data_IF_082338446300
#
_entry.id   IF_082338446300
#
_cell.length_a   1.000
_cell.length_b   1.000
_cell.length_c   1.000
_cell.angle_alpha   90.00
_cell.angle_beta   90.00
_cell.angle_gamma   90.00
#
_symmetry.space_group_name_H-M   'P 1'
#
loop_
_entity.id
_entity.type
_entity.pdbx_description
1 polymer ?
#
# COMPACT_ATOMS: atom_id res chain seq x y z
N UNK A 1 49.90 18.86 125.21
CA UNK A 1 50.41 19.50 124.07
C UNK A 1 50.06 18.20 123.05
N UNK A 2 49.21 17.99 122.35
CA UNK A 2 49.10 17.10 121.30
C UNK A 2 47.88 17.45 120.39
N UNK A 3 48.59 17.90 119.35
CA UNK A 3 47.96 18.59 118.18
C UNK A 3 47.52 16.98 117.35
N UNK A 4 46.08 16.91 117.13
CA UNK A 4 45.52 16.41 116.24
C UNK A 4 44.95 16.73 114.94
N UNK A 5 45.87 15.89 113.77
CA UNK A 5 45.25 16.24 112.67
C UNK A 5 43.67 15.30 112.47
N UNK A 6 43.14 15.94 111.93
CA UNK A 6 41.96 15.71 111.32
C UNK A 6 42.18 15.51 110.15
N UNK A 7 41.83 14.24 109.40
CA UNK A 7 41.68 13.24 108.66
C UNK A 7 40.13 14.32 107.67
N UNK A 8 40.28 14.37 106.60
CA UNK A 8 39.24 15.27 105.37
C UNK A 8 38.52 13.71 104.97
N UNK A 9 36.96 14.20 104.97
CA UNK A 9 36.30 13.23 104.79
C UNK A 9 36.06 12.63 103.48
N UNK A 10 35.91 11.02 103.33
CA UNK A 10 36.02 11.13 101.76
C UNK A 10 34.72 11.06 100.90
N UNK A 11 34.86 11.58 99.12
CA UNK A 11 34.14 12.34 98.61
C UNK A 11 32.76 11.48 98.76
N UNK A 12 31.96 12.01 98.31
CA UNK A 12 30.57 11.07 97.96
C UNK A 12 30.94 10.25 96.60
N UNK A 13 30.41 8.93 96.89
CA UNK A 13 30.57 7.55 95.51
C UNK A 13 28.87 8.16 94.87
N UNK A 14 29.51 8.81 93.79
CA UNK A 14 28.27 9.71 93.17
C UNK A 14 27.76 7.82 92.14
N UNK A 15 26.68 7.75 92.77
CA UNK A 15 25.95 6.35 91.65
C UNK A 15 26.23 6.45 90.29
N UNK A 16 26.39 5.88 89.68
CA UNK A 16 27.23 5.60 88.54
C UNK A 16 25.46 5.40 87.36
N UNK A 17 24.58 5.31 87.64
CA UNK A 17 23.04 4.57 87.40
C UNK A 17 22.51 5.50 86.86
N UNK A 18 22.09 6.80 86.80
CA UNK A 18 21.19 7.40 86.08
C UNK A 18 21.72 8.20 84.48
N UNK A 19 22.63 7.91 84.11
CA UNK A 19 23.24 8.24 82.80
C UNK A 19 23.04 7.45 81.89
N UNK A 20 23.01 6.45 82.18
CA UNK A 20 22.05 5.16 80.93
C UNK A 20 21.52 5.39 80.69
N UNK A 21 20.45 5.71 81.31
CA UNK A 21 18.89 5.36 80.91
C UNK A 21 18.57 6.54 79.64
N UNK A 22 19.05 7.69 79.80
CA UNK A 22 18.86 8.50 78.56
C UNK A 22 19.60 7.89 77.46
N UNK A 23 20.86 8.12 77.46
CA UNK A 23 21.66 7.52 76.38
C UNK A 23 21.06 6.08 75.72
N UNK A 24 20.34 5.32 75.85
CA UNK A 24 19.83 3.93 75.86
C UNK A 24 18.58 4.42 74.93
N UNK A 25 18.26 5.19 75.98
CA UNK A 25 16.97 5.82 74.92
C UNK A 25 17.09 6.62 73.15
N UNK A 26 17.88 7.17 73.29
CA UNK A 26 18.48 8.28 72.27
C UNK A 26 19.01 7.03 71.38
N UNK A 27 20.06 6.22 71.44
CA UNK A 27 20.40 5.19 70.77
C UNK A 27 19.25 4.22 70.28
N UNK A 28 18.09 3.83 71.12
CA UNK A 28 16.58 3.01 70.72
C UNK A 28 16.21 4.54 69.80
N UNK A 29 15.97 5.33 70.09
CA UNK A 29 15.18 5.77 69.24
C UNK A 29 16.07 6.25 67.38
N UNK A 30 17.88 6.62 67.46
CA UNK A 30 17.71 6.78 66.33
C UNK A 30 17.82 5.00 65.83
N UNK A 31 18.25 4.17 66.60
CA UNK A 31 17.63 2.99 65.45
C UNK A 31 16.21 2.53 65.06
N UNK A 32 15.12 2.97 65.85
CA UNK A 32 13.98 3.29 65.94
C UNK A 32 14.23 3.72 64.21
N UNK A 33 14.46 4.67 64.09
CA UNK A 33 13.95 5.62 62.92
C UNK A 33 15.31 5.00 61.84
N UNK A 34 16.51 4.52 62.09
CA UNK A 34 17.44 3.64 61.27
C UNK A 34 16.58 2.71 60.30
N UNK A 35 15.61 1.66 61.38
CA UNK A 35 15.17 1.10 60.82
C UNK A 35 13.47 1.44 60.09
N UNK A 36 12.78 2.00 60.62
CA UNK A 36 12.03 2.79 60.06
C UNK A 36 12.48 3.75 58.16
N UNK A 37 13.61 3.68 57.82
CA UNK A 37 14.25 4.41 56.48
C UNK A 37 14.30 3.45 56.01
N UNK A 38 13.90 1.61 56.11
CA UNK A 38 14.73 0.68 55.51
C UNK A 38 12.78 0.14 54.56
N UNK A 39 11.69 1.37 54.78
CA UNK A 39 10.13 1.09 54.21
C UNK A 39 10.60 1.95 52.47
N UNK A 40 10.69 1.00 51.38
CA UNK A 40 10.33 1.59 50.13
C UNK A 40 9.38 1.77 49.50
N UNK A 41 8.85 1.88 48.06
CA UNK A 41 7.41 1.51 47.65
C UNK A 41 7.60 1.11 46.22
N UNK A 42 7.67 0.13 45.80
CA UNK A 42 7.93 -0.24 44.41
C UNK A 42 6.12 0.18 43.28
N UNK A 43 6.65 0.71 42.51
CA UNK A 43 5.32 1.35 41.84
C UNK A 43 4.74 -0.08 40.91
N UNK A 44 3.19 0.21 40.38
CA UNK A 44 3.14 -1.33 39.55
C UNK A 44 3.85 -0.90 38.01
N UNK A 45 4.27 -1.94 37.81
CA UNK A 45 4.90 -2.14 36.32
C UNK A 45 6.63 -2.02 36.59
N UNK A 46 6.83 -2.27 37.57
CA UNK A 46 8.80 -1.94 38.30
C UNK A 46 8.44 -3.24 39.02
N UNK A 47 9.52 -3.42 39.13
CA UNK A 47 10.31 -4.14 40.22
C UNK A 47 11.59 -4.13 40.80
N UNK A 48 11.63 -4.12 42.19
CA UNK A 48 12.55 -3.49 43.10
C UNK A 48 13.76 -4.85 43.24
N UNK A 49 14.96 -4.72 43.45
CA UNK A 49 15.99 -5.64 43.41
C UNK A 49 16.76 -5.51 44.56
N UNK A 50 16.86 -6.20 45.62
CA UNK A 50 17.18 -5.92 46.62
C UNK A 50 18.29 -6.54 47.06
N UNK A 51 19.95 -5.72 47.14
CA UNK A 51 21.28 -6.23 47.19
C UNK A 51 21.62 -6.51 48.84
N UNK A 52 22.28 -7.36 49.39
CA UNK A 52 22.37 -7.32 50.16
C UNK A 52 24.17 -7.38 50.20
N UNK A 53 24.71 -5.73 50.88
CA UNK A 53 26.46 -5.83 50.32
C UNK A 53 27.11 -5.72 49.19
N UNK A 54 26.19 -5.57 48.10
CA UNK A 54 26.30 -5.66 46.81
C UNK A 54 26.06 -6.84 45.94
N UNK A 55 25.41 -7.75 47.07
CA UNK A 55 24.84 -9.00 46.09
C UNK A 55 23.13 -9.38 46.06
N UNK A 56 22.90 -9.72 45.03
CA UNK A 56 21.71 -10.15 44.79
C UNK A 56 21.13 -11.08 46.04
N UNK A 57 19.82 -9.98 46.88
CA UNK A 57 19.14 -10.75 47.42
C UNK A 57 18.02 -11.89 47.24
N UNK A 58 17.10 -10.49 47.02
CA UNK A 58 16.09 -10.85 46.63
C UNK A 58 14.82 -9.76 45.78
N UNK A 59 13.88 -10.72 44.95
CA UNK A 59 13.08 -9.49 44.02
C UNK A 59 11.91 -9.03 45.20
N UNK A 60 11.58 -8.00 44.86
CA UNK A 60 10.60 -7.33 45.68
C UNK A 60 9.04 -6.88 44.75
N UNK A 61 7.92 -7.58 44.69
CA UNK A 61 7.05 -7.33 43.92
C UNK A 61 6.46 -5.92 44.33
N UNK A 62 5.33 -5.51 43.53
CA UNK A 62 4.90 -3.98 43.88
C UNK A 62 4.32 -3.92 44.87
N UNK A 63 4.19 -2.68 45.62
CA UNK A 63 3.61 -2.60 46.31
C UNK A 63 4.20 -1.45 47.61
N UNK A 64 3.93 -1.87 48.87
CA UNK A 64 4.90 -1.41 50.27
C UNK A 64 5.79 -2.40 50.41
N UNK A 65 7.38 -2.02 50.57
CA UNK A 65 8.25 -3.38 51.03
C UNK A 65 9.44 -2.40 51.79
N UNK A 66 9.25 -3.48 52.76
CA UNK A 66 10.44 -3.02 53.63
C UNK A 66 12.24 -4.22 53.81
N UNK A 67 13.01 -3.13 53.79
CA UNK A 67 14.93 -3.61 53.59
C UNK A 67 15.04 -2.76 54.68
N UNK A 68 16.51 -4.16 55.43
CA UNK A 68 17.18 -3.59 56.02
C UNK A 68 18.07 -2.08 55.43
N UNK A 69 18.05 -1.13 56.48
CA UNK A 69 18.35 0.15 55.95
C UNK A 69 20.32 0.05 55.44
N UNK A 70 20.24 1.15 54.72
CA UNK A 70 21.81 1.77 54.58
C UNK A 70 22.61 1.68 55.70
N UNK A 71 23.62 0.80 55.84
CA UNK A 71 24.30 -0.12 54.87
C UNK A 71 24.37 -1.33 53.92
N UNK A 72 23.69 -2.05 55.35
CA UNK A 72 23.15 -3.45 54.92
C UNK A 72 22.65 -3.76 53.38
N UNK A 73 21.64 -2.93 53.32
CA UNK A 73 20.79 -3.20 51.36
C UNK A 73 20.78 -2.03 51.15
N UNK A 74 20.69 -2.37 49.44
CA UNK A 74 20.09 -0.89 49.06
C UNK A 74 19.15 -2.09 48.07
N UNK A 75 18.64 -1.09 47.45
CA UNK A 75 17.37 -1.26 46.02
C UNK A 75 17.74 -0.74 44.91
N UNK A 76 17.58 -1.59 43.64
CA UNK A 76 17.55 -1.14 42.86
C UNK A 76 16.06 -1.06 41.85
N UNK A 77 15.72 -0.23 41.56
CA UNK A 77 14.16 0.40 40.68
C UNK A 77 14.05 -0.40 39.14
N UNK A 78 13.44 -1.57 38.54
CA UNK A 78 13.77 -1.49 37.41
C UNK A 78 12.63 -1.85 36.59
N UNK A 79 12.15 -0.47 35.88
CA UNK A 79 10.82 -0.53 34.86
C UNK A 79 10.47 -1.80 33.86
N UNK A 80 9.78 -2.73 34.35
CA UNK A 80 9.54 -3.42 33.75
C UNK A 80 8.38 -3.28 32.54
N UNK A 81 7.29 -2.32 32.86
CA UNK A 81 6.66 -2.27 31.99
C UNK A 81 6.76 -1.11 30.84
N UNK A 82 7.79 -0.51 30.90
CA UNK A 82 8.23 0.83 29.94
C UNK A 82 8.94 -0.17 28.67
N UNK A 83 8.21 0.25 27.89
CA UNK A 83 8.97 0.13 26.27
C UNK A 83 9.78 1.07 25.60
N UNK A 84 10.64 0.49 25.97
CA UNK A 84 12.26 1.39 25.67
C UNK A 84 12.63 1.35 24.11
N UNK A 85 12.88 2.45 23.22
CA UNK A 85 12.94 2.22 22.29
C UNK A 85 14.63 2.65 22.00
N UNK A 86 15.19 2.14 21.22
CA UNK A 86 16.91 1.56 20.39
C UNK A 86 16.38 2.49 19.36
N UNK A 87 17.30 3.60 19.13
CA UNK A 87 17.18 4.44 17.28
C UNK A 87 18.80 3.96 16.85
N UNK A 88 18.84 3.50 15.53
CA UNK A 88 19.77 2.93 15.03
C UNK A 88 20.52 3.63 13.67
N UNK A 89 21.20 4.26 12.90
CA UNK A 89 21.40 4.83 12.11
C UNK A 89 21.00 6.41 12.39
N UNK A 90 20.38 6.80 13.38
CA UNK A 90 20.27 8.29 13.52
C UNK A 90 19.89 8.63 15.20
N UNK A 91 19.97 10.02 15.61
CA UNK A 91 19.41 10.37 16.74
C UNK A 91 18.19 11.47 16.87
N UNK A 92 17.33 11.24 18.01
CA UNK A 92 16.08 11.81 17.62
C UNK A 92 15.42 12.59 16.76
N UNK A 93 15.62 12.49 15.52
CA UNK A 93 15.40 12.98 14.14
C UNK A 93 15.86 12.05 12.82
N UNK A 94 15.52 11.57 11.93
CA UNK A 94 15.81 10.88 10.42
C UNK A 94 16.50 11.22 10.44
N UNK A 95 16.68 12.63 10.18
CA UNK A 95 17.54 13.69 9.00
C UNK A 95 19.06 13.90 10.33
N UNK A 96 19.05 13.49 11.71
CA UNK A 96 20.17 13.50 12.18
C UNK A 96 20.81 12.17 12.01
N UNK A 97 21.29 11.51 10.77
CA UNK A 97 22.48 10.29 10.25
C UNK A 97 23.43 9.95 11.23
N UNK A 98 23.25 8.94 11.52
CA UNK A 98 24.93 8.70 11.79
C UNK A 98 25.47 7.86 10.96
N UNK A 99 26.49 8.28 9.76
CA UNK A 99 26.35 7.27 8.76
C UNK A 99 27.40 5.96 9.61
N UNK A 100 28.08 6.02 10.23
CA UNK A 100 28.91 4.59 10.99
C UNK A 100 28.06 3.72 11.04
N UNK A 101 26.54 4.15 11.85
CA UNK A 101 25.59 3.00 12.34
C UNK A 101 24.68 2.70 10.98
N UNK A 102 24.68 3.59 9.89
CA UNK A 102 23.48 3.44 9.17
C UNK A 102 24.05 2.35 7.69
N UNK A 103 25.23 2.91 7.64
CA UNK A 103 25.73 2.14 6.45
C UNK A 103 26.06 1.03 6.39
N UNK A 104 25.49 -0.22 5.71
CA UNK A 104 25.26 -1.70 5.80
C UNK A 104 25.44 -2.33 4.18
N UNK A 105 26.12 -2.97 4.29
CA UNK A 105 27.06 -3.90 3.19
C UNK A 105 25.74 -5.21 2.63
N UNK A 106 24.96 -5.11 1.24
CA UNK A 106 24.46 -6.16 1.28
C UNK A 106 24.79 -7.56 0.64
N UNK A 107 24.23 -8.40 0.58
CA UNK A 107 24.82 -9.80 -0.86
C UNK A 107 25.18 -9.49 -1.31
N UNK A 108 24.63 -8.47 -2.74
CA UNK A 108 25.23 -7.93 -3.98
C UNK A 108 26.19 -6.60 -3.94
N UNK A 109 27.10 -7.06 -2.98
CA UNK A 109 27.96 -5.79 -3.19
C UNK A 109 27.26 -4.26 -3.08
N UNK A 110 26.16 -4.19 -2.74
CA UNK A 110 25.76 -2.54 -2.55
C UNK A 110 25.45 -2.02 -1.19
N UNK A 111 25.84 -0.92 -0.92
CA UNK A 111 26.03 0.26 0.07
C UNK A 111 24.67 -0.11 0.22
N UNK A 112 23.58 0.32 1.30
CA UNK A 112 22.57 0.52 1.75
C UNK A 112 22.86 1.33 2.93
N UNK A 113 21.92 2.44 3.07
CA UNK A 113 21.68 3.41 4.04
C UNK A 113 20.26 3.00 4.77
N UNK A 114 20.41 2.26 6.37
CA UNK A 114 19.37 2.28 6.73
C UNK A 114 19.46 2.25 8.71
N UNK A 115 18.40 3.12 8.26
CA UNK A 115 17.80 3.77 9.88
C UNK A 115 16.23 2.92 10.62
N UNK A 116 16.86 2.13 11.24
CA UNK A 116 15.78 1.31 11.98
C UNK A 116 15.49 1.48 13.33
N UNK A 117 14.58 1.23 13.97
CA UNK A 117 14.26 1.42 15.42
C UNK A 117 13.97 0.06 16.30
N UNK A 118 14.15 -0.49 17.33
CA UNK A 118 14.06 -1.33 17.95
C UNK A 118 13.65 -1.21 19.36
N UNK A 119 12.35 -1.97 19.04
CA UNK A 119 11.34 -1.73 21.01
C UNK A 119 11.86 -2.60 21.64
N UNK A 120 11.82 -2.70 22.61
CA UNK A 120 12.17 -3.77 23.95
C UNK A 120 11.69 -3.62 24.98
N UNK A 121 11.47 -4.34 25.97
CA UNK A 121 10.80 -4.83 27.54
C UNK A 121 12.17 -5.40 27.91
N UNK A 122 11.82 -5.07 29.54
CA UNK A 122 13.34 -5.93 30.23
C UNK A 122 12.13 -7.15 31.00
N UNK A 123 12.43 -8.22 30.46
CA UNK A 123 11.65 -9.38 31.31
C UNK A 123 12.45 -9.71 32.66
N UNK A 124 13.70 -9.99 32.35
CA UNK A 124 14.31 -10.37 34.03
C UNK A 124 15.72 -9.22 34.22
N UNK A 125 14.85 -8.78 35.37
CA UNK A 125 15.60 -7.28 35.65
C UNK A 125 16.81 -8.15 36.65
N UNK A 126 17.03 -9.24 37.15
CA UNK A 126 17.80 -9.92 37.44
C UNK A 126 19.25 -9.52 36.63
N UNK A 127 18.95 -10.13 35.53
CA UNK A 127 19.89 -10.63 34.15
C UNK A 127 20.26 -8.74 33.54
N UNK A 128 19.21 -8.13 33.27
CA UNK A 128 19.80 -6.73 32.72
C UNK A 128 20.59 -6.07 33.87
N UNK A 129 20.47 -6.20 35.39
CA UNK A 129 21.22 -5.39 35.90
C UNK A 129 22.50 -5.86 36.01
N UNK A 130 22.74 -7.38 36.13
CA UNK A 130 23.93 -8.11 37.08
C UNK A 130 24.74 -8.26 35.60
N UNK A 131 24.37 -9.16 34.53
CA UNK A 131 24.89 -10.08 33.77
C UNK A 131 25.37 -8.99 32.61
N UNK A 132 24.97 -7.59 32.63
CA UNK A 132 25.44 -6.64 31.62
C UNK A 132 25.93 -5.44 31.86
N UNK A 133 27.12 -4.86 31.78
CA UNK A 133 27.38 -3.43 32.82
C UNK A 133 26.90 -2.20 31.81
N UNK A 134 26.43 -2.54 30.82
CA UNK A 134 25.47 -1.30 29.86
C UNK A 134 24.35 -1.83 29.37
N UNK A 135 23.49 -2.23 29.46
CA UNK A 135 22.60 -3.00 28.84
C UNK A 135 21.67 -2.41 28.05
N UNK A 136 21.28 -1.03 27.77
CA UNK A 136 21.40 -0.39 26.59
C UNK A 136 22.46 -0.03 25.42
N UNK A 137 23.60 0.13 26.14
CA UNK A 137 24.78 0.39 24.83
C UNK A 137 24.78 -1.61 24.03
N UNK A 138 24.92 -2.19 24.96
CA UNK A 138 25.22 -4.08 24.22
C UNK A 138 24.26 -4.36 23.42
N UNK A 139 22.31 -3.38 24.00
CA UNK A 139 21.37 -3.93 23.31
C UNK A 139 20.88 -2.75 22.14
N UNK A 140 21.98 -1.94 21.91
CA UNK A 140 22.16 -1.33 20.51
C UNK A 140 23.69 -1.73 19.63
N UNK A 141 24.18 -2.10 20.26
CA UNK A 141 25.37 -3.12 19.38
C UNK A 141 24.64 -4.53 19.01
N UNK A 142 24.25 -4.99 19.84
CA UNK A 142 23.40 -6.59 19.38
C UNK A 142 22.01 -6.21 18.25
N UNK A 143 21.69 -4.90 18.20
CA UNK A 143 20.74 -4.43 16.92
C UNK A 143 21.48 -4.41 16.17
N UNK A 144 22.73 -3.51 15.97
CA UNK A 144 23.35 -3.23 14.98
C UNK A 144 24.02 -4.97 14.41
N UNK A 145 24.41 -5.39 15.26
CA UNK A 145 25.10 -6.62 14.79
C UNK A 145 24.28 -7.57 14.15
N UNK A 146 23.07 -7.77 14.47
CA UNK A 146 22.11 -9.05 14.06
C UNK A 146 21.44 -8.37 12.49
N UNK A 147 21.03 -6.82 12.83
CA UNK A 147 20.87 -6.28 11.26
C UNK A 147 22.02 -6.12 10.23
N UNK A 148 22.95 -5.94 10.50
CA UNK A 148 24.04 -5.77 9.49
C UNK A 148 24.27 -7.69 9.02
N UNK A 149 24.10 -8.62 10.02
CA UNK A 149 24.41 -9.86 9.63
C UNK A 149 22.72 -10.40 8.35
N UNK A 150 21.37 -9.83 9.03
CA UNK A 150 20.78 -10.09 7.89
C UNK A 150 20.49 -9.27 6.59
N UNK A 151 21.08 -7.70 6.57
CA UNK A 151 21.68 -7.61 5.70
C UNK A 151 22.09 -7.77 4.58
N UNK A 152 23.47 -8.40 5.29
CA UNK A 152 24.31 -8.96 4.32
C UNK A 152 24.06 -10.32 3.39
N UNK A 153 23.30 -10.93 4.08
CA UNK A 153 22.14 -12.21 3.67
C UNK A 153 21.37 -11.70 2.61
N UNK A 154 21.10 -10.80 2.33
CA UNK A 154 19.71 -10.76 1.68
C UNK A 154 20.60 -9.28 0.37
N UNK A 155 19.19 -9.37 -0.71
CA UNK A 155 19.70 -8.51 -1.40
C UNK A 155 19.15 -6.74 -1.89
N UNK A 156 19.73 -5.99 -2.57
CA UNK A 156 19.25 -4.78 -2.18
C UNK A 156 17.96 -4.11 -2.26
N UNK A 157 17.42 -5.02 -3.72
CA UNK A 157 15.93 -5.02 -4.28
C UNK A 157 14.99 -5.21 -3.06
N UNK A 158 15.36 -6.41 -2.38
CA UNK A 158 14.24 -6.98 -1.02
C UNK A 158 14.54 -5.71 -0.06
N UNK A 159 15.46 -5.61 -0.13
CA UNK A 159 15.72 -4.40 1.43
C UNK A 159 14.93 -3.11 1.04
N UNK A 160 15.13 -2.48 -0.06
CA UNK A 160 15.02 -1.59 -0.70
C UNK A 160 12.68 -1.70 -1.02
N UNK A 161 12.60 -2.07 -1.74
CA UNK A 161 10.89 -2.81 -1.85
C UNK A 161 10.12 -4.18 -1.00
N UNK A 162 10.91 -4.96 -1.42
CA UNK A 162 10.05 -5.96 -1.52
C UNK A 162 9.47 -7.06 0.02
N UNK A 163 10.64 -7.14 0.91
CA UNK A 163 10.93 -7.95 1.85
C UNK A 163 11.00 -7.03 3.71
N UNK A 164 11.01 -5.75 3.42
CA UNK A 164 11.52 -5.22 4.92
C UNK A 164 10.50 -5.40 6.26
N UNK A 165 9.77 -6.31 6.31
CA UNK A 165 9.11 -6.88 7.32
C UNK A 165 9.56 -8.25 7.48
N UNK A 166 10.01 -8.90 6.34
CA UNK A 166 10.45 -10.11 6.49
C UNK A 166 11.89 -9.90 6.75
N UNK A 167 12.50 -9.12 6.46
CA UNK A 167 13.98 -8.47 7.17
C UNK A 167 13.77 -8.07 8.71
N UNK A 168 13.28 -7.33 8.89
CA UNK A 168 12.68 -7.11 10.56
C UNK A 168 12.34 -8.10 10.75
N UNK A 169 11.34 -8.83 11.01
CA UNK A 169 11.10 -10.00 11.61
C UNK A 169 12.47 -11.03 11.67
N UNK A 170 13.43 -11.29 10.69
CA UNK A 170 14.02 -12.24 10.82
C UNK A 170 15.25 -11.75 11.86
N UNK A 171 16.02 -10.30 11.89
CA UNK A 171 16.55 -9.28 12.82
C UNK A 171 16.06 -9.23 14.18
N UNK A 172 14.55 -9.24 14.53
CA UNK A 172 14.33 -9.38 15.39
C UNK A 172 14.63 -11.06 16.27
N UNK A 173 14.36 -11.90 15.90
CA UNK A 173 14.45 -13.17 16.21
C UNK A 173 15.97 -13.48 15.90
N UNK A 174 17.14 -13.00 15.42
CA UNK A 174 18.35 -12.40 15.37
C UNK A 174 18.91 -12.20 16.82
N UNK A 175 18.21 -11.13 17.04
CA UNK A 175 18.34 -10.04 18.40
C UNK A 175 17.69 -10.76 19.54
N UNK A 176 17.07 -11.83 19.51
CA UNK A 176 16.52 -11.93 20.23
C UNK A 176 17.36 -13.50 20.81
N UNK A 177 17.82 -14.16 19.87
CA UNK A 177 19.23 -15.22 19.93
C UNK A 177 19.93 -14.81 20.48
N UNK A 178 20.59 -13.90 20.27
CA UNK A 178 21.43 -12.89 20.94
C UNK A 178 21.35 -12.35 22.48
N UNK A 179 20.13 -11.98 22.44
CA UNK A 179 20.14 -11.59 24.04
C UNK A 179 19.31 -12.92 25.02
N UNK A 180 19.47 -13.76 24.17
CA UNK A 180 19.15 -14.99 24.74
C UNK A 180 20.61 -16.17 25.52
N UNK A 181 21.37 -15.40 24.79
CA UNK A 181 22.88 -16.51 24.57
C UNK A 181 23.63 -15.65 25.91
N UNK A 182 23.29 -14.05 25.67
CA UNK A 182 24.02 -13.23 26.84
C UNK A 182 23.73 -12.83 27.88
N UNK A 183 22.43 -13.43 27.79
CA UNK A 183 21.42 -13.56 29.05
C UNK A 183 20.94 -12.00 29.75
N UNK A 184 20.86 -11.20 28.46
CA UNK A 184 20.56 -9.73 29.02
C UNK A 184 19.68 -9.27 29.85
N UNK A 185 18.54 -10.57 30.16
CA UNK A 185 17.24 -10.56 30.43
C UNK A 185 16.22 -8.78 29.70
N UNK A 186 16.25 -8.74 28.70
CA UNK A 186 15.62 -8.36 27.23
C UNK A 186 14.97 -9.23 26.42
N UNK A 187 13.72 -8.36 26.03
CA UNK A 187 12.83 -8.80 25.21
C UNK A 187 12.33 -7.78 24.01
N UNK A 188 12.98 -8.09 22.66
CA UNK A 188 12.39 -7.47 21.96
C UNK A 188 11.34 -7.78 21.34
N UNK A 189 10.52 -6.51 21.48
CA UNK A 189 8.74 -6.65 20.82
C UNK A 189 8.63 -6.72 19.64
N UNK A 190 9.44 -5.61 18.79
CA UNK A 190 9.36 -4.56 17.30
C UNK A 190 10.48 -4.08 16.51
N UNK A 191 10.64 -4.45 15.84
CA UNK A 191 11.92 -3.99 14.56
C UNK A 191 11.69 -3.72 13.86
N UNK A 192 11.62 -1.78 13.78
CA UNK A 192 10.81 -0.68 12.71
C UNK A 192 11.92 -0.31 12.03
N UNK A 193 11.94 -0.74 10.66
CA UNK A 193 12.10 0.59 9.22
C UNK A 193 11.98 1.41 9.25
N UNK A 194 12.57 2.47 9.45
CA UNK A 194 12.24 3.61 9.40
C UNK A 194 12.62 4.35 8.08
N UNK A 195 13.51 3.83 7.37
CA UNK A 195 14.41 4.47 6.30
C UNK A 195 15.20 3.61 5.45
N UNK A 196 15.21 3.01 4.44
CA UNK A 196 16.14 2.10 3.65
C UNK A 196 16.34 3.03 2.01
N UNK A 197 17.33 3.46 1.91
CA UNK A 197 17.78 3.81 1.12
C UNK A 197 19.44 3.70 0.26
N UNK A 198 19.70 3.52 -0.93
CA UNK A 198 20.96 4.06 -1.44
C UNK A 198 21.65 5.50 -0.68
N UNK A 199 23.20 5.08 -0.57
CA UNK A 199 23.91 6.05 0.07
C UNK A 199 23.43 8.02 -1.36
N UNK A 200 23.78 8.93 -0.44
CA UNK A 200 23.57 9.85 -1.55
C UNK A 200 23.67 10.38 -3.02
N UNK A 201 25.27 9.89 -2.92
CA UNK A 201 26.41 10.19 -4.22
C UNK A 201 25.87 9.07 -5.41
N UNK A 202 24.69 8.49 -4.62
CA UNK A 202 24.54 7.27 -5.96
C UNK A 202 22.73 7.24 -6.22
N UNK A 203 22.77 7.70 -5.41
CA UNK A 203 20.80 8.02 -5.54
C UNK A 203 20.61 8.10 -6.98
N UNK A 204 20.87 9.37 -7.74
CA UNK A 204 20.50 9.89 -8.91
C UNK A 204 20.53 8.55 -9.78
N UNK A 205 22.05 7.80 -9.40
CA UNK A 205 22.01 6.51 -10.68
C UNK A 205 20.88 5.65 -10.42
N UNK A 206 20.36 5.58 -8.90
CA UNK A 206 19.91 3.98 -8.95
C UNK A 206 18.24 4.71 -9.03
N UNK A 207 17.61 5.98 -9.00
CA UNK A 207 16.49 6.32 -9.71
C UNK A 207 16.33 6.34 -10.67
N UNK A 208 17.40 7.04 -11.87
CA UNK A 208 17.54 6.46 -13.08
C UNK A 208 17.06 4.92 -13.76
N UNK A 209 17.72 3.93 -13.03
CA UNK A 209 18.02 2.65 -13.10
C UNK A 209 16.54 2.60 -12.82
N UNK A 210 15.68 2.78 -11.74
CA UNK A 210 14.43 2.18 -11.80
C UNK A 210 13.16 2.84 -12.79
N UNK A 211 13.47 4.18 -12.98
CA UNK A 211 12.97 4.86 -13.79
C UNK A 211 12.56 3.80 -15.33
N UNK A 212 14.34 3.61 -15.47
CA UNK A 212 14.05 2.74 -16.58
C UNK A 212 13.66 1.01 -16.88
N UNK A 213 14.06 0.86 -15.51
CA UNK A 213 12.90 -0.78 -15.40
C UNK A 213 11.61 -0.44 -15.75
N UNK A 214 10.97 0.31 -14.85
CA UNK A 214 9.40 0.91 -15.25
C UNK A 214 9.24 1.60 -16.63
N UNK A 215 9.92 1.98 -17.30
CA UNK A 215 9.56 2.50 -19.13
C UNK A 215 9.83 0.97 -19.38
N UNK A 216 10.50 0.40 -19.28
CA UNK A 216 10.62 -0.84 -20.20
C UNK A 216 9.14 -1.84 -19.66
N UNK A 217 8.44 -2.19 -18.86
CA UNK A 217 7.51 -2.66 -18.27
C UNK A 217 6.44 -2.01 -19.13
N UNK A 218 6.42 -0.88 -19.08
CA UNK A 218 5.23 -0.41 -19.75
C UNK A 218 5.21 -0.27 -20.82
N UNK A 219 6.24 0.22 -22.06
CA UNK A 219 6.41 -0.54 -23.10
C UNK A 219 5.75 -1.74 -23.65
N UNK A 220 6.28 -2.69 -23.00
CA UNK A 220 6.17 -4.02 -23.12
C UNK A 220 4.48 -3.96 -22.82
N UNK A 221 3.70 -3.38 -21.55
CA UNK A 221 2.61 -3.46 -21.52
C UNK A 221 2.06 -2.62 -23.04
N UNK A 222 2.17 -1.32 -23.21
CA UNK A 222 1.27 -0.68 -23.87
C UNK A 222 1.39 -1.42 -25.19
N UNK A 223 2.69 -2.55 -25.53
CA UNK A 223 2.49 -3.13 -26.72
C UNK A 223 1.97 -4.88 -26.98
N UNK A 224 1.56 -5.09 -26.05
CA UNK A 224 1.01 -6.19 -25.55
C UNK A 224 -0.50 -5.86 -25.53
N UNK A 225 -0.69 -4.41 -25.05
CA UNK A 225 -2.57 -4.02 -24.90
C UNK A 225 -2.85 -3.42 -26.16
N UNK A 226 -2.15 -3.02 -27.40
CA UNK A 226 -1.82 -2.35 -28.93
C UNK A 226 -2.26 -3.68 -29.14
N UNK A 227 -1.62 -5.02 -29.39
CA UNK A 227 -1.40 -5.80 -30.02
C UNK A 227 -2.87 -6.23 -29.64
N UNK A 228 -3.46 -6.74 -28.21
CA UNK A 228 -4.54 -7.40 -27.76
C UNK A 228 -5.63 -6.37 -28.60
N UNK A 229 -5.58 -5.23 -29.06
CA UNK A 229 -6.86 -4.28 -29.60
C UNK A 229 -6.51 -4.67 -31.37
N UNK A 230 -5.90 -4.46 -31.46
CA UNK A 230 -5.77 -4.45 -32.90
C UNK A 230 -5.83 -5.95 -33.52
N UNK A 231 -5.09 -6.79 -33.05
CA UNK A 231 -5.59 -8.17 -33.83
C UNK A 231 -6.24 -9.06 -33.70
N UNK A 232 -7.70 -9.01 -32.48
CA UNK A 232 -8.93 -9.16 -32.80
C UNK A 232 -9.95 -8.26 -33.36
N UNK A 233 -9.68 -7.00 -33.76
CA UNK A 233 -10.41 -6.64 -34.18
C UNK A 233 -10.49 -6.73 -35.73
N UNK A 234 -8.81 -6.87 -36.25
CA UNK A 234 -8.86 -7.15 -37.61
C UNK A 234 -9.04 -8.59 -37.51
N UNK A 235 -9.05 -9.67 -37.22
CA UNK A 235 -9.61 -11.23 -37.28
C UNK A 235 -11.31 -10.90 -37.68
N UNK A 236 -11.82 -10.27 -36.33
CA UNK A 236 -13.36 -9.55 -36.26
C UNK A 236 -14.16 -9.16 -37.80
N UNK A 237 -13.38 -8.42 -37.93
CA UNK A 237 -13.40 -7.41 -39.53
C UNK A 237 -13.68 -8.63 -40.79
N UNK A 238 -12.67 -9.64 -40.75
CA UNK A 238 -11.97 -10.48 -41.56
C UNK A 238 -12.98 -11.34 -41.90
N UNK A 239 -13.58 -11.76 -40.73
CA UNK A 239 -14.20 -12.93 -40.46
C UNK A 239 -16.10 -12.74 -41.05
N UNK A 240 -16.39 -11.40 -40.23
CA UNK A 240 -17.22 -10.56 -41.06
C UNK A 240 -17.45 -10.17 -42.33
N UNK A 241 -16.35 -9.76 -43.13
CA UNK A 241 -16.33 -9.54 -44.42
C UNK A 241 -16.65 -10.95 -44.87
N UNK A 242 -16.19 -11.92 -44.72
CA UNK A 242 -15.87 -13.79 -45.28
C UNK A 242 -17.70 -14.09 -44.79
N UNK A 243 -18.05 -14.17 -44.26
CA UNK A 243 -19.45 -14.34 -43.83
C UNK A 243 -20.26 -13.74 -44.32
N UNK A 244 -19.88 -11.83 -44.67
CA UNK A 244 -21.28 -11.42 -45.84
C UNK A 244 -20.70 -11.39 -46.79
N UNK A 245 -19.49 -11.94 -47.47
CA UNK A 245 -19.18 -12.68 -48.89
C UNK A 245 -20.07 -13.89 -48.99
N UNK A 246 -19.93 -14.56 -48.20
CA UNK A 246 -20.64 -16.52 -48.08
C UNK A 246 -22.42 -15.65 -47.99
N UNK A 247 -22.54 -14.57 -47.27
CA UNK A 247 -24.36 -14.42 -47.72
C UNK A 247 -24.82 -14.26 -48.83
N UNK A 248 -23.17 -13.10 -49.83
CA UNK A 248 -24.20 -12.63 -50.73
C UNK A 248 -24.45 -13.57 -51.81
N UNK A 249 -23.16 -14.41 -51.90
CA UNK A 249 -23.49 -15.89 -52.39
C UNK A 249 -24.29 -16.80 -52.54
N UNK A 250 -24.63 -17.36 -50.92
CA UNK A 250 -25.74 -17.95 -51.30
C UNK A 250 -27.28 -16.98 -51.49
N UNK A 251 -27.17 -16.09 -51.37
CA UNK A 251 -28.58 -14.94 -51.78
C UNK A 251 -28.19 -15.27 -53.10
N UNK A 252 -27.26 -15.16 -54.02
CA UNK A 252 -27.10 -14.81 -55.64
C UNK A 252 -27.77 -16.15 -55.96
N UNK A 253 -26.95 -17.01 -55.24
CA UNK A 253 -27.39 -18.84 -56.14
C UNK A 253 -29.07 -19.04 -55.82
N UNK A 254 -29.69 -18.88 -54.53
CA UNK A 254 -31.12 -19.39 -54.49
C UNK A 254 -32.30 -18.77 -55.37
N UNK A 255 -31.97 -17.04 -55.12
CA UNK A 255 -32.33 -16.40 -56.40
C UNK A 255 -32.40 -16.59 -58.16
N UNK A 256 -30.92 -17.37 -57.88
CA UNK A 256 -31.22 -17.94 -59.33
C UNK A 256 -31.82 -18.95 -59.43
N UNK A 257 -31.80 -19.80 -58.82
CA UNK A 257 -32.35 -21.31 -58.35
C UNK A 257 -34.01 -20.99 -58.13
N UNK A 258 -34.04 -20.25 -57.54
CA UNK A 258 -35.75 -19.75 -57.80
C UNK A 258 -36.49 -19.05 -58.57
N UNK A 259 -35.82 -18.23 -59.50
CA UNK A 259 -36.10 -17.89 -61.04
C UNK A 259 -36.15 -18.63 -61.55
N UNK A 260 -35.30 -19.65 -62.00
CA UNK A 260 -34.94 -20.84 -62.98
C UNK A 260 -36.54 -21.94 -62.47
N UNK A 261 -36.24 -22.29 -61.12
CA UNK A 261 -37.91 -22.60 -61.10
C UNK A 261 -38.85 -22.52 -61.08
N UNK A 262 -39.03 -21.19 -60.96
CA UNK A 262 -39.98 -20.13 -61.69
C UNK A 262 -40.59 -20.36 -62.79
N UNK A 263 -39.19 -19.78 -63.34
CA UNK A 263 -39.62 -20.16 -64.78
C UNK A 263 -39.74 -21.67 -65.50
N UNK A 264 -39.16 -22.79 -64.85
CA UNK A 264 -39.93 -23.81 -65.52
C UNK A 264 -41.40 -24.07 -65.29
N UNK A 265 -41.41 -23.62 -63.90
CA UNK A 265 -43.33 -23.92 -63.58
C UNK A 265 -44.15 -23.52 -64.78
N UNK A 266 -43.85 -22.02 -65.00
CA UNK A 266 -44.48 -21.02 -65.69
C UNK A 266 -44.63 -21.95 -67.33
N UNK A 267 -43.09 -22.09 -67.53
CA UNK A 267 -43.17 -23.09 -69.16
C UNK A 267 -44.26 -24.02 -68.93
N UNK A 268 -44.38 -25.03 -68.39
CA UNK A 268 -44.99 -25.96 -68.18
C UNK A 268 -46.48 -25.82 -68.18
N UNK A 269 -46.89 -24.67 -67.59
CA UNK A 269 -48.24 -24.06 -67.99
C UNK A 269 -48.34 -23.41 -68.78
N UNK A 270 -47.31 -22.60 -69.81
CA UNK A 270 -47.46 -22.37 -70.79
C UNK A 270 -47.53 -22.97 -71.59
N UNK A 271 -47.29 -24.25 -71.78
CA UNK A 271 -47.43 -25.04 -73.08
C UNK A 271 -48.96 -25.82 -72.97
N UNK A 272 -49.38 -26.08 -71.98
CA UNK A 272 -50.96 -26.02 -71.79
C UNK A 272 -51.86 -25.31 -72.51
N UNK A 273 -51.71 -23.88 -72.38
CA UNK A 273 -52.39 -22.50 -73.03
C UNK A 273 -51.85 -21.63 -73.10
N UNK A 274 -51.42 -21.60 -74.60
CA UNK A 274 -50.25 -20.12 -74.72
C UNK A 274 -50.81 -18.81 -74.87
N UNK A 275 -52.19 -18.74 -75.03
CA UNK A 275 -52.68 -17.27 -75.62
C UNK A 275 -53.19 -16.74 -74.43
N UNK A 276 -53.92 -17.80 -73.40
CA UNK A 276 -54.52 -17.45 -72.03
C UNK A 276 -53.02 -16.74 -70.91
N UNK A 277 -52.10 -17.76 -70.89
CA UNK A 277 -50.90 -17.19 -69.76
C UNK A 277 -50.04 -16.29 -70.23
N UNK A 278 -50.27 -15.92 -71.71
CA UNK A 278 -49.13 -14.93 -72.45
C UNK A 278 -49.59 -13.07 -72.01
N UNK A 279 -51.35 -13.53 -72.03
CA UNK A 279 -52.27 -12.16 -71.87
C UNK A 279 -52.20 -11.97 -69.80
N UNK A 280 -52.36 -13.16 -69.31
CA UNK A 280 -51.80 -13.08 -67.86
C UNK A 280 -50.86 -12.84 -67.54
N UNK A 281 -49.74 -12.91 -68.15
CA UNK A 281 -48.07 -13.03 -67.53
C UNK A 281 -47.99 -11.27 -68.17
N UNK A 282 -48.58 -10.25 -69.02
CA UNK A 282 -48.73 -9.57 -69.56
C UNK A 282 -49.34 -8.71 -68.73
N UNK A 283 -50.80 -8.44 -68.59
CA UNK A 283 -51.30 -7.99 -66.98
C UNK A 283 -50.82 -7.70 -65.94
N UNK A 284 -50.41 -8.67 -65.35
CA UNK A 284 -49.77 -9.05 -64.12
C UNK A 284 -48.19 -7.85 -64.18
N UNK A 285 -47.25 -8.04 -65.39
CA UNK A 285 -46.09 -7.10 -65.89
C UNK A 285 -46.75 -5.96 -65.58
N UNK A 286 -47.81 -5.49 -66.16
CA UNK A 286 -48.11 -3.90 -66.11
C UNK A 286 -48.50 -3.44 -65.28
N UNK A 287 -49.10 -4.26 -64.43
CA UNK A 287 -50.10 -4.07 -63.07
C UNK A 287 -48.63 -3.86 -61.82
N UNK A 288 -47.52 -4.46 -61.99
CA UNK A 288 -46.56 -4.53 -61.19
C UNK A 288 -45.39 -3.21 -61.94
N UNK A 289 -45.77 -3.04 -62.90
CA UNK A 289 -44.82 -1.38 -63.30
C UNK A 289 -45.08 -0.23 -63.20
N UNK A 290 -46.93 -0.34 -63.36
CA UNK A 290 -47.85 0.54 -63.11
C UNK A 290 -47.65 0.97 -61.35
N UNK A 291 -47.82 -0.47 -60.39
CA UNK A 291 -47.46 -0.32 -59.40
C UNK A 291 -46.40 0.24 -58.63
N UNK A 292 -45.35 -0.09 -59.30
CA UNK A 292 -43.88 0.81 -58.85
C UNK A 292 -43.50 2.29 -59.51
N UNK A 293 -44.43 2.59 -60.53
CA UNK A 293 -44.07 3.65 -61.20
C UNK A 293 -45.23 4.67 -60.68
N UNK A 294 -44.71 6.01 -60.16
CA UNK A 294 -44.98 7.51 -59.77
C UNK A 294 -45.75 8.01 -60.93
N UNK A 295 -47.43 8.15 -60.58
CA UNK A 295 -48.23 8.46 -61.69
C UNK A 295 -48.93 9.98 -61.25
N UNK A 296 -48.72 10.83 -62.09
CA UNK A 296 -49.07 12.17 -62.20
C UNK A 296 -49.99 12.36 -63.56
N UNK A 297 -51.48 12.00 -62.85
CA UNK A 297 -52.53 12.47 -63.63
C UNK A 297 -52.70 13.62 -63.75
N UNK A 298 -52.76 14.30 -64.89
CA UNK A 298 -53.00 16.08 -65.41
C UNK A 298 -54.35 15.81 -66.42
N UNK A 299 -55.49 16.73 -65.48
CA UNK A 299 -56.54 17.12 -66.51
C UNK A 299 -56.29 18.19 -67.33
N UNK A 300 -56.42 18.11 -68.55
CA UNK A 300 -55.91 18.92 -69.30
C UNK A 300 -57.27 19.63 -70.05
N UNK A 301 -57.65 20.56 -69.14
CA UNK A 301 -59.41 21.17 -69.48
C UNK A 301 -59.13 22.68 -70.10
N UNK A 302 -58.06 23.35 -69.71
CA UNK A 302 -57.84 24.96 -70.46
C UNK A 302 -56.67 25.03 -70.95
N UNK A 303 -56.80 26.14 -71.80
CA UNK A 303 -55.75 26.88 -72.59
C UNK A 303 -55.45 27.94 -72.10
N UNK A 304 -54.22 27.85 -71.08
CA UNK A 304 -53.71 28.83 -70.67
C UNK A 304 -52.94 28.61 -68.92
N UNK A 305 -52.86 27.45 -68.40
CA UNK A 305 -52.16 27.64 -67.59
C UNK A 305 -50.76 26.76 -67.63
N UNK A 306 -49.59 28.13 -67.07
CA UNK A 306 -48.04 27.31 -66.43
C UNK A 306 -48.20 26.25 -65.84
N UNK A 307 -47.84 24.93 -65.81
CA UNK A 307 -48.25 23.84 -65.28
C UNK A 307 -46.45 23.95 -64.74
N UNK A 308 -46.02 24.78 -63.43
CA UNK A 308 -44.77 24.58 -62.77
C UNK A 308 -44.95 22.67 -62.00
N UNK A 309 -44.34 21.82 -62.34
CA UNK A 309 -43.96 20.81 -61.84
C UNK A 309 -42.64 20.67 -61.47
N UNK A 310 -42.67 20.56 -59.79
CA UNK A 310 -41.20 20.24 -59.30
C UNK A 310 -40.77 19.08 -59.04
N UNK A 311 -40.30 18.42 -60.16
CA UNK A 311 -39.81 16.89 -60.58
C UNK A 311 -39.15 16.75 -59.32
N UNK A 312 -37.98 18.08 -58.59
CA UNK A 312 -36.80 17.20 -57.80
C UNK A 312 -37.93 16.65 -56.46
N UNK A 313 -38.79 17.49 -56.30
CA UNK A 313 -39.92 17.28 -54.87
C UNK A 313 -40.26 16.11 -55.14
N UNK A 314 -40.53 15.73 -56.24
CA UNK A 314 -41.47 14.38 -56.02
C UNK A 314 -40.65 13.06 -56.51
N UNK A 315 -39.44 13.03 -56.97
CA UNK A 315 -38.55 12.36 -56.99
C UNK A 315 -37.75 11.84 -55.36
N UNK A 316 -37.44 13.36 -54.65
CA UNK A 316 -37.55 13.02 -53.49
C UNK A 316 -37.96 12.31 -52.67
N UNK A 317 -39.79 12.44 -52.26
CA UNK A 317 -40.95 12.00 -51.90
C UNK A 317 -41.21 10.23 -52.13
N UNK A 318 -40.81 10.07 -53.88
CA UNK A 318 -41.02 9.18 -54.52
C UNK A 318 -39.98 8.38 -53.49
N UNK A 319 -38.75 8.89 -53.58
CA UNK A 319 -37.49 7.97 -52.55
C UNK A 319 -37.35 7.66 -51.64
N UNK A 320 -37.90 8.41 -50.80
CA UNK A 320 -38.02 8.83 -49.14
C UNK A 320 -39.54 7.60 -48.66
N UNK A 321 -40.61 7.75 -49.88
CA UNK A 321 -41.36 6.41 -50.22
C UNK A 321 -41.07 5.14 -50.12
N UNK A 322 -40.13 4.64 -51.18
CA UNK A 322 -39.26 3.45 -51.42
C UNK A 322 -38.29 2.77 -50.61
N UNK A 323 -38.01 4.06 -49.32
CA UNK A 323 -36.77 4.32 -48.63
C UNK A 323 -37.73 3.17 -46.95
N UNK A 324 -39.19 3.50 -46.92
CA UNK A 324 -39.95 3.08 -45.69
C UNK A 324 -40.32 2.33 -45.97
N UNK A 325 -40.23 1.70 -47.28
CA UNK A 325 -41.03 0.08 -47.86
C UNK A 325 -40.18 -0.98 -47.81
N UNK A 326 -38.38 -0.41 -47.88
CA UNK A 326 -37.94 -1.72 -47.47
C UNK A 326 -37.94 -2.21 -46.24
N UNK A 327 -37.93 -3.79 -46.21
CA UNK A 327 -37.86 -4.53 -45.03
C UNK A 327 -36.48 -4.03 -43.61
N UNK A 328 -36.53 -3.83 -42.90
CA UNK A 328 -35.79 -3.28 -41.97
C UNK A 328 -34.36 -3.85 -41.34
N UNK A 329 -34.10 -4.78 -42.13
CA UNK A 329 -32.82 -6.18 -42.31
C UNK A 329 -32.21 -5.61 -43.85
N UNK A 330 -32.24 -4.69 -44.14
CA UNK A 330 -31.43 -4.22 -45.83
C UNK A 330 -30.95 -2.85 -45.46
N UNK A 331 -30.82 -2.24 -44.40
CA UNK A 331 -29.89 -0.86 -44.20
C UNK A 331 -28.59 -1.49 -44.06
N UNK A 332 -27.61 -1.34 -44.75
CA UNK A 332 -26.06 -1.21 -44.22
C UNK A 332 -26.36 -0.06 -43.33
N UNK A 333 -25.95 -0.48 -41.77
CA UNK A 333 -25.14 0.26 -40.99
C UNK A 333 -24.56 1.16 -41.40
N UNK A 334 -25.21 2.31 -41.59
CA UNK A 334 -24.11 3.79 -41.58
C UNK A 334 -22.96 3.41 -40.62
N UNK A 335 -21.60 3.92 -41.17
CA UNK A 335 -20.58 3.24 -40.12
C UNK A 335 -20.88 4.85 -38.98
N UNK A 336 -21.14 4.52 -37.83
CA UNK A 336 -21.61 5.04 -36.60
C UNK A 336 -20.09 5.94 -36.90
N UNK A 337 -20.29 7.34 -36.72
CA UNK A 337 -19.36 8.00 -36.77
C UNK A 337 -18.90 8.43 -35.64
N UNK A 338 -17.10 8.19 -35.34
CA UNK A 338 -16.97 8.35 -34.19
C UNK A 338 -17.16 9.64 -33.14
N UNK A 339 -17.50 9.33 -32.01
CA UNK A 339 -18.18 10.53 -31.19
C UNK A 339 -16.68 10.99 -31.12
N UNK A 340 -16.41 12.34 -31.24
CA UNK A 340 -15.27 12.89 -30.90
C UNK A 340 -14.86 12.43 -29.76
N UNK A 341 -13.42 12.16 -29.45
CA UNK A 341 -13.00 11.40 -28.25
C UNK A 341 -13.41 13.16 -27.41
N UNK A 342 -13.42 13.12 -26.08
CA UNK A 342 -13.33 14.62 -24.88
C UNK A 342 -11.59 15.33 -25.55
N UNK A 343 -11.47 15.65 -26.01
CA UNK A 343 -10.37 16.92 -26.16
C UNK A 343 -9.92 17.21 -24.58
N UNK A 344 -8.59 16.33 -24.50
CA UNK A 344 -7.70 16.21 -23.60
C UNK A 344 -7.26 17.86 -23.50
N UNK A 345 -8.16 18.77 -22.75
CA UNK A 345 -7.37 20.34 -22.81
C UNK A 345 -6.26 20.15 -21.89
N UNK A 346 -5.03 20.60 -23.09
CA UNK A 346 -3.66 20.74 -22.13
C UNK A 346 -3.67 21.72 -20.48
N UNK A 347 -3.74 21.22 -19.53
CA UNK A 347 -3.66 22.00 -18.39
C UNK A 347 -2.01 22.41 -18.35
N UNK A 348 -1.78 23.82 -19.42
CA UNK A 348 -1.38 24.91 -19.24
C UNK A 348 -0.46 25.12 -18.12
N UNK A 349 0.69 25.11 -17.99
CA UNK A 349 1.83 25.44 -16.47
C UNK A 349 1.86 26.82 -16.21
N UNK A 350 0.88 27.86 -16.95
CA UNK A 350 0.64 28.84 -16.99
C UNK A 350 -0.43 29.12 -15.74
N UNK A 351 -1.69 28.60 -15.79
CA UNK A 351 -2.72 28.67 -14.81
C UNK A 351 -2.15 28.83 -13.53
N UNK A 352 -0.75 27.76 -13.09
CA UNK A 352 -0.30 27.78 -11.72
C UNK A 352 0.59 29.00 -11.46
N UNK A 353 1.22 29.61 -12.49
CA UNK A 353 1.84 30.87 -11.99
C UNK A 353 1.23 32.00 -11.47
N UNK A 354 0.37 32.15 -12.14
CA UNK A 354 -1.04 33.29 -11.95
C UNK A 354 -1.49 33.19 -9.98
N UNK A 355 -1.36 32.00 -9.55
CA UNK A 355 -1.81 31.75 -8.65
C UNK A 355 -0.80 32.05 -7.21
N UNK A 356 0.10 32.18 -7.24
CA UNK A 356 1.14 32.18 -5.98
C UNK A 356 1.95 34.18 -6.76
N UNK A 357 0.85 34.21 -7.44
CA UNK A 357 1.44 36.12 -7.19
C UNK A 357 0.58 36.84 -6.50
N UNK A 358 -0.78 36.29 -6.68
CA UNK A 358 -1.79 37.28 -5.19
C UNK A 358 -1.92 37.47 -3.91
N UNK A 359 -0.85 37.02 -3.51
CA UNK A 359 -1.22 36.55 -1.88
C UNK A 359 0.21 37.38 -1.34
N UNK A 360 0.52 37.95 -1.10
CA UNK A 360 1.27 39.51 -0.29
C UNK A 360 1.02 41.00 -0.40
N UNK A 361 0.24 41.18 0.83
CA UNK A 361 -0.07 42.06 1.66
C UNK A 361 1.55 42.79 1.25
#
# INVERSE_FOLDING_TARGET
>A
RGGGRGEPPPPPRGAPWRAGGGAGLVIGLIAAVWLASGFYIVVEGQRGIVLTFGRYSSEAAPGLRWRLPWPIQSHEIVKMAEVRTLEVGYRNNVKAKVLKESLMLTDDENIVDLQFAVQYVVVEPKDYLFNVRRPDETAMQIAETAMREVIGKAKMDAILYEAQDLIAARARDLMQQIHDRYRTGIQVSTVTIQNAQPPEQVQAAFDDAVKAGQDRERQKNEGEAYANDVIPKARGTASRLFEEANGYRQRVIANAEGEAARFRQVLAEYAKAPAVTRERIYIETMQQILSSTSKVMLDYRGAGNLLYLPLDRLLQQAGAAAAANEPAALRPAAPAEAAPAPESVPRSRETLRARERGERP
#
